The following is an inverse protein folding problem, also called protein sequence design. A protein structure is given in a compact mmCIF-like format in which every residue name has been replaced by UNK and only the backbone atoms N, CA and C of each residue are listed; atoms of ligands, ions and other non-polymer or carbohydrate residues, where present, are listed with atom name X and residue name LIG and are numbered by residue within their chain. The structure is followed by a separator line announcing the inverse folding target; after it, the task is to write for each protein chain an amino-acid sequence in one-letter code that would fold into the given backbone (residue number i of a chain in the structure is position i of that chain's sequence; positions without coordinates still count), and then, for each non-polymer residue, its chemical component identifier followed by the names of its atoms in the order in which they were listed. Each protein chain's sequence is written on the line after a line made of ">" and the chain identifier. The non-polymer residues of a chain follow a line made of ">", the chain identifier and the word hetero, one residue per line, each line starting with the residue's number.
data_IF_333651129704
#
_entry.id   IF_333651129704
#
_cell.length_a   1.000
_cell.length_b   1.000
_cell.length_c   1.000
_cell.angle_alpha   90.00
_cell.angle_beta   90.00
_cell.angle_gamma   90.00
#
_symmetry.space_group_name_H-M   'P 1'
#
loop_
_entity.id
_entity.type
_entity.pdbx_description
1 polymer ?
#
# COMPACT_ATOMS: atom_id res chain seq x y z
N UNK A 1 10.70 -24.33 5.53
CA UNK A 1 9.72 -23.82 4.70
C UNK A 1 8.97 -22.28 5.07
N UNK A 2 9.72 -21.61 4.98
CA UNK A 2 8.80 -20.42 5.47
C UNK A 2 7.48 -19.80 4.24
N UNK A 3 6.44 -19.49 5.01
CA UNK A 3 5.44 -19.36 4.02
C UNK A 3 5.35 -17.87 4.03
N UNK A 4 4.91 -17.57 3.24
CA UNK A 4 4.35 -15.69 2.40
C UNK A 4 3.55 -15.84 3.35
N UNK A 5 3.08 -14.70 3.90
CA UNK A 5 2.01 -14.44 4.57
C UNK A 5 0.75 -14.05 3.07
N UNK A 6 0.02 -14.53 2.48
CA UNK A 6 -0.96 -14.10 1.65
C UNK A 6 -2.01 -13.33 2.14
N UNK A 7 -1.84 -12.22 2.40
CA UNK A 7 -3.13 -11.73 3.45
C UNK A 7 -4.40 -11.61 2.27
N UNK A 8 -5.39 -12.16 2.27
CA UNK A 8 -6.45 -11.80 1.91
C UNK A 8 -7.27 -10.91 2.68
N UNK A 9 -7.25 -10.28 2.74
CA UNK A 9 -8.09 -9.09 3.80
C UNK A 9 -9.11 -9.89 5.36
N UNK A 10 -7.85 -9.94 6.21
CA UNK A 10 -8.12 -10.21 7.34
C UNK A 10 -7.13 -9.61 8.16
N UNK A 11 -7.84 -8.19 9.05
CA UNK A 11 -7.37 -7.02 9.13
C UNK A 11 -7.62 -7.13 10.50
N UNK A 12 -6.91 -7.82 11.73
CA UNK A 12 -7.33 -7.33 13.08
C UNK A 12 -6.25 -6.12 13.07
N UNK A 13 -7.19 -5.12 13.15
CA UNK A 13 -6.20 -3.53 13.41
C UNK A 13 -6.97 -2.60 12.98
N UNK A 14 -7.71 -2.31 14.44
CA UNK A 14 -8.42 -0.74 14.90
C UNK A 14 -8.01 0.13 14.25
N UNK A 15 -9.13 1.03 12.84
CA UNK A 15 -8.86 1.45 12.10
C UNK A 15 -8.27 3.14 12.31
N UNK A 16 -8.72 3.46 13.81
CA UNK A 16 -8.83 4.63 14.64
C UNK A 16 -7.71 5.39 14.79
N UNK A 17 -6.05 4.85 14.75
CA UNK A 17 -5.21 4.69 14.97
C UNK A 17 -4.12 5.33 13.87
N UNK A 18 -5.20 5.60 12.73
CA UNK A 18 -4.30 5.82 11.51
C UNK A 18 -4.51 7.35 11.06
N UNK A 19 -5.61 7.56 11.67
CA UNK A 19 -6.25 8.83 11.68
C UNK A 19 -5.75 10.03 12.11
N UNK A 20 -5.37 9.59 13.38
CA UNK A 20 -4.33 10.48 14.73
C UNK A 20 -3.37 10.96 14.22
N UNK A 21 -2.06 10.00 13.56
CA UNK A 21 -1.17 10.70 13.48
C UNK A 21 -0.77 10.87 11.88
N UNK A 22 -1.52 10.67 10.81
CA UNK A 22 -1.96 11.69 9.93
C UNK A 22 -2.20 12.98 10.30
N UNK A 23 -1.57 13.94 10.37
CA UNK A 23 -1.99 15.32 10.20
C UNK A 23 -3.26 15.79 8.96
N UNK A 24 -4.28 14.88 8.91
CA UNK A 24 -5.51 14.60 7.66
C UNK A 24 -5.89 16.45 8.01
N UNK A 25 -5.97 17.35 8.87
CA UNK A 25 -6.50 18.52 8.61
C UNK A 25 -6.08 19.48 7.03
N UNK A 26 -5.81 18.76 6.68
CA UNK A 26 -5.08 19.59 5.64
C UNK A 26 -5.74 18.35 4.10
N UNK A 27 -5.66 17.59 4.48
CA UNK A 27 -6.57 16.67 2.84
C UNK A 27 -5.33 15.84 2.24
N UNK A 28 -4.39 15.80 2.49
CA UNK A 28 -3.07 15.35 2.30
C UNK A 28 -2.72 14.52 3.35
N UNK A 29 -3.27 12.79 2.96
CA UNK A 29 -2.37 11.97 3.85
C UNK A 29 -0.95 10.93 3.35
N UNK A 30 -0.37 11.63 2.87
CA UNK A 30 0.98 10.95 2.58
C UNK A 30 2.01 10.47 3.19
N UNK A 31 2.22 9.19 3.24
CA UNK A 31 3.50 8.70 4.04
C UNK A 31 4.50 8.13 3.09
N UNK A 32 5.88 7.96 3.26
CA UNK A 32 7.00 8.23 2.76
C UNK A 32 8.03 6.90 3.90
N UNK A 33 8.34 5.80 3.13
CA UNK A 33 8.90 4.89 3.28
C UNK A 33 10.36 4.53 2.85
N UNK A 34 11.51 4.60 3.58
CA UNK A 34 12.75 4.09 2.87
C UNK A 34 12.55 2.98 2.48
N UNK A 35 13.42 2.70 1.43
CA UNK A 35 13.06 1.00 0.66
C UNK A 35 14.26 1.38 -0.18
N UNK A 36 14.75 -0.20 -0.82
CA UNK A 36 15.21 -0.93 -1.99
C UNK A 36 14.34 -0.99 -2.85
N UNK A 37 14.53 -0.95 -4.23
CA UNK A 37 13.72 -1.62 -5.02
C UNK A 37 14.69 -1.90 -6.20
N UNK A 38 15.22 -3.03 -7.17
CA UNK A 38 16.03 -3.59 -7.74
C UNK A 38 17.33 -3.07 -7.45
N UNK A 39 17.89 -3.25 -5.96
CA UNK A 39 19.24 -2.89 -5.75
C UNK A 39 19.21 -1.29 -5.46
N UNK A 40 18.60 -0.62 -6.09
CA UNK A 40 18.49 0.74 -5.65
C UNK A 40 17.75 1.23 -4.74
N UNK A 41 18.23 2.28 -3.81
CA UNK A 41 17.60 3.20 -2.61
C UNK A 41 16.63 3.93 -3.39
N UNK A 42 15.25 3.85 -2.58
CA UNK A 42 13.88 4.26 -3.20
C UNK A 42 13.54 5.02 -1.55
N UNK A 43 12.18 5.66 -2.31
CA UNK A 43 10.94 5.94 -1.53
C UNK A 43 9.93 5.29 -2.03
N UNK A 44 9.23 4.28 -1.10
CA UNK A 44 7.94 4.06 -1.31
C UNK A 44 6.84 5.04 -0.77
N UNK A 45 5.96 6.00 -1.78
CA UNK A 45 5.00 6.85 -1.47
C UNK A 45 3.41 6.65 -1.52
N UNK A 46 3.08 6.22 -0.13
CA UNK A 46 1.37 6.42 -0.12
C UNK A 46 0.85 7.05 0.19
N UNK A 47 0.06 7.70 -0.72
CA UNK A 47 -0.93 9.06 -0.85
C UNK A 47 -2.63 8.73 -0.58
N UNK A 48 -2.98 9.33 -0.31
CA UNK A 48 -4.53 8.64 -0.27
C UNK A 48 -5.17 8.89 -1.56
N UNK A 49 -4.59 10.43 -2.24
CA UNK A 49 -5.48 11.05 -3.12
C UNK A 49 -4.40 10.18 -4.43
N UNK A 50 -3.72 10.09 -4.46
CA UNK A 50 -2.40 9.80 -5.79
C UNK A 50 -2.21 8.42 -5.86
N UNK A 51 -2.15 7.54 -4.97
CA UNK A 51 -2.14 6.40 -5.10
C UNK A 51 -1.09 5.63 -4.27
N UNK A 52 -0.45 4.68 -4.87
CA UNK A 52 1.04 4.36 -4.39
C UNK A 52 1.89 4.48 -5.28
N UNK A 53 3.36 4.83 -5.14
CA UNK A 53 4.17 5.19 -6.22
C UNK A 53 5.66 4.90 -5.54
N UNK A 54 6.52 4.83 -6.07
CA UNK A 54 8.04 4.34 -5.97
C UNK A 54 9.04 5.89 -6.72
N UNK A 55 9.75 6.10 -5.59
CA UNK A 55 10.75 7.59 -6.22
C UNK A 55 12.29 7.01 -5.82
N UNK A 56 12.86 6.93 -6.74
CA UNK A 56 14.42 6.29 -6.91
C UNK A 56 15.01 7.71 -6.76
N UNK A 57 15.61 7.64 -5.56
CA UNK A 57 16.60 8.38 -5.15
C UNK A 57 17.93 8.75 -6.03
N UNK A 58 18.23 7.99 -6.64
CA UNK A 58 19.50 8.43 -7.21
C UNK A 58 19.19 9.29 -8.80
N UNK A 59 18.13 8.80 -9.69
CA UNK A 59 17.75 9.84 -10.54
C UNK A 59 16.80 10.93 -10.37
N UNK A 60 16.04 10.74 -9.06
CA UNK A 60 15.17 11.72 -8.48
C UNK A 60 13.90 11.82 -9.63
N UNK A 61 13.32 10.51 -9.76
CA UNK A 61 12.44 9.98 -10.51
C UNK A 61 11.40 9.28 -9.89
N UNK A 62 10.15 9.61 -10.06
CA UNK A 62 8.61 8.30 -10.38
C UNK A 62 9.36 7.34 -11.35
N UNK A 63 9.49 6.39 -10.59
CA UNK A 63 9.88 4.46 -11.33
C UNK A 63 8.66 4.05 -11.75
N UNK A 64 7.60 4.15 -11.22
CA UNK A 64 6.40 3.52 -10.99
C UNK A 64 5.17 4.68 -10.62
N UNK A 65 4.12 4.86 -11.00
CA UNK A 65 3.02 5.42 -9.94
C UNK A 65 1.78 4.44 -10.20
N UNK A 66 0.94 3.82 -9.39
CA UNK A 66 0.15 2.79 -9.62
C UNK A 66 -1.33 4.00 -8.94
N UNK A 67 -2.33 3.76 -8.94
CA UNK A 67 -3.96 4.06 -7.97
C UNK A 67 -4.14 2.91 -7.22
N UNK A 68 -4.74 2.89 -5.88
CA UNK A 68 -5.35 1.92 -5.10
C UNK A 68 -6.12 0.88 -5.47
N UNK A 69 -6.55 1.61 -6.91
CA UNK A 69 -7.54 0.66 -7.45
C UNK A 69 -6.77 -0.63 -8.44
N UNK A 70 -5.65 0.15 -8.60
CA UNK A 70 -5.00 -0.57 -9.68
C UNK A 70 -3.78 -2.07 -8.35
N UNK A 71 -4.05 -1.35 -7.30
CA UNK A 71 -3.65 -2.86 -6.46
C UNK A 71 -4.64 -3.95 -6.19
N UNK A 72 -3.82 -4.77 -7.04
CA UNK A 72 -4.39 -6.59 -6.89
C UNK A 72 -4.81 -7.25 -5.49
N UNK A 73 -3.06 -7.21 -5.09
CA UNK A 73 -2.83 -7.65 -3.87
C UNK A 73 -1.53 -7.23 -3.48
N UNK A 74 -1.80 -6.93 -2.08
CA UNK A 74 -0.12 -6.87 -1.13
C UNK A 74 -0.29 -8.32 -0.35
N UNK A 75 1.25 -8.37 -0.10
CA UNK A 75 1.44 -9.93 0.65
C UNK A 75 3.33 -8.58 1.87
N UNK A 76 3.45 -10.13 2.36
CA UNK A 76 4.55 -9.18 2.92
C UNK A 76 5.01 -11.22 3.33
N UNK A 77 6.55 -11.19 3.65
CA UNK A 77 7.28 -12.28 4.55
C UNK A 77 7.47 -11.76 5.96
N UNK A 78 7.07 -11.04 6.30
CA UNK A 78 7.20 -10.36 7.75
C UNK A 78 8.70 -10.00 8.30
N UNK A 79 9.55 -9.64 7.74
CA UNK A 79 10.81 -9.59 7.57
C UNK A 79 11.85 -7.91 7.24
N UNK A 80 11.80 -8.41 5.79
CA UNK A 80 12.25 -7.03 4.70
C UNK A 80 11.43 -7.05 3.27
N UNK A 81 10.71 -7.58 3.47
CA UNK A 81 10.21 -7.86 2.12
C UNK A 81 8.61 -7.86 1.67
N UNK A 82 8.57 -6.61 1.26
CA UNK A 82 6.96 -6.24 0.76
C UNK A 82 6.47 -6.41 -0.84
N UNK A 83 5.67 -7.27 -1.57
CA UNK A 83 5.04 -7.98 -2.78
C UNK A 83 4.03 -7.22 -2.92
N UNK A 84 3.69 -6.14 -4.23
CA UNK A 84 2.92 -5.23 -4.65
C UNK A 84 2.17 -5.84 -6.24
N UNK A 85 1.18 -6.52 -6.71
CA UNK A 85 0.39 -6.81 -7.54
C UNK A 85 0.00 -6.09 -7.92
N UNK A 86 -0.06 -4.92 -9.20
CA UNK A 86 -0.86 -4.05 -9.69
C UNK A 86 -1.48 -5.00 -11.01
N UNK A 87 -2.61 -4.24 -11.25
CA UNK A 87 -3.26 -4.53 -12.64
C UNK A 87 -3.26 -3.08 -13.68
N UNK A 88 -2.70 -3.02 -14.52
CA UNK A 88 -1.91 -2.42 -14.90
C UNK A 88 -3.04 -1.78 -16.48
N UNK A 89 -3.71 -0.98 -15.74
CA UNK A 89 -5.35 -0.50 -17.03
C UNK A 89 -5.17 0.13 -17.70
N UNK A 90 -3.58 0.45 -18.30
CA UNK A 90 -2.75 1.32 -19.30
C UNK A 90 -2.69 0.27 -20.41
N UNK A 91 -1.99 -1.03 -20.06
CA UNK A 91 -1.44 -1.68 -20.62
C UNK A 91 -2.67 -2.07 -21.97
N UNK A 92 -2.24 -2.66 -22.91
CA UNK A 92 -2.40 -3.38 -23.97
C UNK A 92 -2.94 -4.87 -23.74
N UNK A 93 -2.64 -5.26 -22.40
CA UNK A 93 -3.55 -6.54 -22.11
C UNK A 93 -3.85 -6.19 -20.80
N UNK A 94 -5.07 -6.26 -20.70
CA UNK A 94 -5.85 -6.12 -19.33
C UNK A 94 -5.78 -7.38 -18.53
N UNK A 95 -5.20 -8.25 -19.04
CA UNK A 95 -5.08 -9.11 -17.83
C UNK A 95 -3.53 -9.16 -17.21
N UNK A 96 -2.47 -8.58 -17.85
CA UNK A 96 -1.62 -8.22 -17.29
C UNK A 96 -1.59 -8.17 -15.95
N UNK A 97 -0.58 -8.53 -14.99
CA UNK A 97 -0.14 -8.20 -13.53
C UNK A 97 1.16 -7.84 -14.15
N UNK A 98 1.21 -6.81 -12.99
CA UNK A 98 2.72 -6.25 -12.78
C UNK A 98 3.00 -6.56 -11.13
N UNK A 99 4.10 -7.44 -10.68
CA UNK A 99 4.62 -7.39 -9.47
C UNK A 99 5.70 -6.56 -9.53
N UNK A 100 5.72 -6.01 -8.14
CA UNK A 100 6.74 -5.26 -7.57
C UNK A 100 7.29 -5.75 -6.04
N UNK A 101 8.59 -6.05 -6.13
CA UNK A 101 9.32 -6.67 -4.78
C UNK A 101 9.66 -5.74 -4.19
N UNK A 102 9.41 -5.13 -3.35
CA UNK A 102 10.51 -3.57 -2.26
C UNK A 102 11.08 -4.22 -1.15
N UNK A 103 12.12 -3.95 -0.90
CA UNK A 103 12.75 -4.50 0.52
C UNK A 103 12.55 -3.29 1.55
N UNK A 104 11.79 -2.98 2.56
CA UNK A 104 12.05 -2.51 3.57
C UNK A 104 11.92 -2.72 4.79
N UNK A 105 12.47 -1.94 5.76
CA UNK A 105 12.91 -2.22 7.37
C UNK A 105 11.71 -2.22 8.15
N UNK A 106 10.49 -1.62 7.67
CA UNK A 106 9.43 -1.12 8.07
C UNK A 106 8.14 -1.66 7.84
N UNK A 107 8.34 -3.01 7.22
CA UNK A 107 7.13 -3.71 6.55
C UNK A 107 5.98 -3.92 7.05
N UNK A 108 6.11 -4.32 8.63
CA UNK A 108 4.47 -3.57 9.88
C UNK A 108 3.94 -2.45 8.89
N UNK A 109 4.87 -1.70 9.11
CA UNK A 109 4.25 0.00 8.76
C UNK A 109 3.65 0.59 7.71
N UNK A 110 4.52 0.06 6.98
CA UNK A 110 4.10 -0.08 5.19
C UNK A 110 2.86 -0.99 4.83
N UNK A 111 2.66 -2.15 5.13
CA UNK A 111 1.65 -2.86 5.23
C UNK A 111 0.46 -2.54 6.00
N UNK A 112 0.22 -2.18 7.27
CA UNK A 112 -0.55 -1.45 7.88
C UNK A 112 -1.43 -0.04 7.33
N UNK A 113 -0.33 0.72 6.84
CA UNK A 113 -0.55 1.52 5.95
C UNK A 113 -1.34 1.47 4.74
N UNK A 114 -0.98 0.70 3.84
CA UNK A 114 -1.85 0.40 2.97
C UNK A 114 -3.16 -0.20 3.08
N UNK A 115 -3.25 -0.68 4.31
CA UNK A 115 -4.67 -1.29 4.34
C UNK A 115 -5.29 -0.57 5.30
N UNK A 116 -4.96 0.75 5.71
CA UNK A 116 -5.51 1.65 6.47
C UNK A 116 -6.18 2.39 4.91
N UNK A 117 -5.30 3.01 4.54
CA UNK A 117 -5.74 3.67 2.96
C UNK A 117 -7.02 2.72 1.93
N UNK A 118 -6.86 1.84 2.46
CA UNK A 118 -7.83 0.90 1.38
C UNK A 118 -8.90 0.99 2.26
N UNK A 119 -8.96 0.71 3.26
CA UNK A 119 -10.29 0.60 4.96
C UNK A 119 -10.79 1.98 4.45
N UNK A 120 -10.13 3.04 4.64
CA UNK A 120 -10.53 4.51 4.33
C UNK A 120 -11.39 5.03 3.38
N UNK A 121 -10.90 4.10 2.29
CA UNK A 121 -11.23 4.36 0.92
C UNK A 121 -12.59 3.95 1.09
N UNK A 122 -13.05 2.71 1.44
CA UNK A 122 -14.29 1.75 1.64
C UNK A 122 -15.33 2.44 2.21
N UNK A 123 -14.73 3.19 3.44
CA UNK A 123 -15.65 4.25 4.77
C UNK A 123 -16.21 5.31 4.03
N UNK A 124 -15.39 5.58 2.94
CA UNK A 124 -15.55 7.17 2.33
C UNK A 124 -17.10 6.66 1.35
N UNK A 125 -16.91 5.23 0.77
CA UNK A 125 -17.84 5.08 -0.30
C UNK A 125 -18.85 4.58 0.42
N UNK A 126 -18.85 3.77 1.26
CA UNK A 126 -19.57 3.22 2.39
C UNK A 126 -19.83 3.22 3.83
N UNK A 127 -20.11 4.72 4.19
CA UNK A 127 -20.30 5.10 5.82
C UNK A 127 -20.38 3.51 6.67
N UNK A 128 -21.20 3.10 6.50
CA UNK A 128 -22.00 2.08 7.14
C UNK A 128 -20.99 0.51 7.23
N UNK A 129 -20.12 0.40 6.57
CA UNK A 129 -18.92 -1.00 5.93
C UNK A 129 -18.45 -1.03 7.62
N UNK A 130 -17.60 -0.02 8.35
CA UNK A 130 -17.49 -0.93 9.37
C UNK A 130 -18.29 -1.34 10.43
N UNK A 131 -19.81 -1.21 10.07
CA UNK A 131 -20.84 -1.49 11.02
C UNK A 131 -21.00 -2.68 11.13
N UNK A 132 -21.15 -3.06 9.54
CA UNK A 132 -21.53 -4.36 9.41
C UNK A 132 -20.41 -5.18 9.35
N UNK A 133 -18.95 -5.01 9.68
CA UNK A 133 -17.78 -6.10 9.53
C UNK A 133 -17.10 -5.26 10.99
N UNK A 134 -17.55 -5.96 12.12
CA UNK A 134 -17.14 -4.85 13.33
C UNK A 134 -15.66 -5.71 13.52
N UNK A 135 -15.45 -7.05 12.97
CA UNK A 135 -13.79 -7.66 13.39
C UNK A 135 -13.27 -7.17 12.07
N UNK A 136 -12.85 -6.49 11.47
CA UNK A 136 -12.12 -6.01 10.63
C UNK A 136 -11.46 -4.44 11.52
#
# INVERSE_FOLDING_TARGET
>A
MHGRRHTTLSVVGNSSNCLHNCDCNAGTCTRTFACSFEERPSGLVLDIKQGISLYDIPTKSYVWQYRFRDLHSSSDDGKVRVQLVFRDERSLDPGKLEVKDIECDEVLAVVFNIHSFLVTKIVAADPDFLKLNPLL
#
